data_IF_882974479259
#
_entry.id   IF_882974479259
#
_cell.length_a   1.000
_cell.length_b   1.000
_cell.length_c   1.000
_cell.angle_alpha   90.00
_cell.angle_beta   90.00
_cell.angle_gamma   90.00
#
_symmetry.space_group_name_H-M   'P 1'
#
loop_
_entity.id
_entity.type
_entity.pdbx_description
1 polymer ?
#
# COMPACT_ATOMS: atom_id res chain seq x y z
N UNK A 1 9.76 42.28 3.45
CA UNK A 1 9.74 41.58 5.01
C UNK A 1 8.66 40.52 3.80
N UNK A 2 7.58 40.73 3.22
CA UNK A 2 6.33 39.25 2.66
C UNK A 2 7.36 38.11 1.46
N UNK A 3 8.31 38.62 1.22
CA UNK A 3 9.15 37.69 0.43
C UNK A 3 9.48 36.80 0.44
N UNK A 4 10.44 36.60 1.60
CA UNK A 4 11.38 35.93 2.95
C UNK A 4 10.25 34.77 3.85
N UNK A 5 9.09 35.58 4.22
CA UNK A 5 8.02 34.56 4.51
C UNK A 5 7.63 33.21 3.56
N UNK A 6 7.24 33.66 2.37
CA UNK A 6 6.45 32.91 1.38
C UNK A 6 7.88 31.98 0.97
N UNK A 7 8.94 32.40 0.59
CA UNK A 7 10.21 31.35 0.85
C UNK A 7 10.42 30.31 1.64
N UNK A 8 10.04 30.61 3.03
CA UNK A 8 10.57 30.01 3.84
C UNK A 8 8.98 28.71 4.21
N UNK A 9 7.60 29.19 3.85
CA UNK A 9 6.81 28.15 3.96
C UNK A 9 6.95 26.94 2.72
N UNK A 10 7.32 27.80 1.44
CA UNK A 10 7.49 26.35 0.39
C UNK A 10 8.74 25.82 0.73
N UNK A 11 9.75 26.43 1.62
CA UNK A 11 10.94 25.74 1.58
C UNK A 11 10.42 24.31 2.78
N UNK A 12 9.65 25.09 3.93
CA UNK A 12 8.93 24.03 4.88
C UNK A 12 8.03 22.74 4.35
N UNK A 13 7.44 23.52 3.40
CA UNK A 13 6.49 22.08 2.57
C UNK A 13 7.29 20.95 1.92
N UNK A 14 8.45 21.64 0.98
CA UNK A 14 9.31 20.75 0.31
C UNK A 14 10.16 19.72 1.21
N UNK A 15 10.38 20.09 3.32
CA UNK A 15 10.50 19.35 3.81
C UNK A 15 9.65 17.63 4.13
N UNK A 16 8.62 18.13 3.85
CA UNK A 16 7.67 17.13 4.34
C UNK A 16 7.63 16.34 3.25
N UNK A 17 7.99 16.79 2.29
CA UNK A 17 8.19 15.59 0.67
C UNK A 17 9.42 14.77 0.97
N UNK A 18 8.88 13.70 1.94
CA UNK A 18 10.81 12.65 2.23
C UNK A 18 11.17 12.61 0.20
N UNK A 19 12.65 12.80 0.45
CA UNK A 19 13.70 12.45 -0.65
C UNK A 19 13.40 10.61 -0.70
N UNK A 20 12.60 10.29 -1.26
CA UNK A 20 12.62 9.07 -2.43
C UNK A 20 13.99 9.21 -3.28
N UNK A 21 15.36 9.08 -2.45
CA UNK A 21 16.09 8.34 -3.81
C UNK A 21 15.99 7.67 -4.74
N UNK A 22 16.02 7.54 -5.92
CA UNK A 22 15.65 6.94 -6.93
C UNK A 22 16.97 6.76 -7.44
N UNK A 23 17.61 5.16 -7.02
CA UNK A 23 19.02 4.36 -7.66
C UNK A 23 18.37 4.19 -8.82
N UNK A 24 18.78 4.68 -10.21
CA UNK A 24 18.25 4.40 -11.67
C UNK A 24 19.16 3.02 -11.78
N UNK A 25 17.80 2.04 -11.96
CA UNK A 25 18.16 0.89 -12.49
C UNK A 25 18.20 0.53 -14.06
N UNK A 26 19.98 0.22 -14.77
CA UNK A 26 19.83 0.31 -16.00
C UNK A 26 19.11 -0.93 -16.58
N UNK A 27 18.24 -0.55 -17.37
CA UNK A 27 18.05 -2.23 -18.40
C UNK A 27 18.58 -1.68 -19.68
N UNK A 28 19.69 -2.77 -19.36
CA UNK A 28 20.36 -3.44 -20.31
C UNK A 28 18.74 -4.81 -21.54
N UNK A 29 19.16 -4.68 -22.86
CA UNK A 29 17.96 -5.66 -23.07
C UNK A 29 18.68 -7.11 -23.47
N UNK A 30 18.25 -8.02 -23.66
CA UNK A 30 18.53 -9.66 -24.30
C UNK A 30 16.95 -10.55 -24.39
N UNK A 31 16.21 -10.07 -25.48
CA UNK A 31 16.45 -10.86 -26.81
C UNK A 31 16.10 -12.27 -26.47
N UNK A 32 15.07 -13.24 -26.84
CA UNK A 32 15.38 -14.35 -27.60
C UNK A 32 15.29 -15.63 -26.38
N UNK A 33 14.34 -16.09 -26.27
CA UNK A 33 13.95 -17.42 -26.86
C UNK A 33 12.90 -18.68 -26.90
N UNK A 34 12.13 -18.99 -27.18
CA UNK A 34 10.89 -19.52 -26.35
C UNK A 34 11.45 -21.71 -26.14
N UNK A 35 10.08 -21.82 -25.22
CA UNK A 35 10.73 -23.26 -25.24
C UNK A 35 11.64 -24.36 -24.33
N UNK A 36 10.96 -24.56 -22.62
CA UNK A 36 10.91 -26.13 -22.93
C UNK A 36 10.52 -26.02 -21.20
N UNK A 37 9.87 -27.13 -21.00
CA UNK A 37 9.45 -28.34 -20.64
C UNK A 37 10.34 -28.56 -19.42
N UNK A 38 9.80 -29.71 -18.50
CA UNK A 38 9.73 -30.40 -17.75
C UNK A 38 10.63 -30.02 -16.12
N UNK A 39 9.70 -30.66 -15.24
CA UNK A 39 10.15 -30.85 -13.45
C UNK A 39 11.33 -30.92 -12.86
N UNK A 40 11.49 -30.73 -11.90
CA UNK A 40 12.91 -30.14 -10.99
C UNK A 40 13.51 -32.09 -11.15
N UNK A 41 15.09 -31.43 -11.32
CA UNK A 41 15.56 -33.06 -10.59
C UNK A 41 16.01 -32.80 -9.09
N UNK A 42 16.06 -33.41 -8.41
CA UNK A 42 15.97 -33.76 -6.64
C UNK A 42 17.87 -34.00 -7.03
N UNK A 43 18.70 -33.19 -6.01
CA UNK A 43 19.98 -33.61 -6.17
C UNK A 43 20.22 -33.39 -4.15
N UNK A 44 20.13 -34.13 -3.84
CA UNK A 44 21.30 -34.96 -1.99
C UNK A 44 21.95 -35.11 -2.23
N UNK A 45 23.32 -33.86 -1.65
CA UNK A 45 24.54 -34.24 -2.14
C UNK A 45 24.44 -34.69 -0.37
N UNK A 46 25.57 -35.60 -0.17
CA UNK A 46 25.70 -35.81 1.63
C UNK A 46 26.80 -35.18 2.24
N UNK A 47 26.91 -34.64 3.42
CA UNK A 47 28.36 -34.57 3.81
C UNK A 47 29.10 -33.10 4.35
N UNK A 48 28.10 -32.34 4.71
CA UNK A 48 29.60 -31.65 5.98
C UNK A 48 28.18 -31.26 6.87
N UNK A 49 28.48 -32.09 8.38
CA UNK A 49 27.89 -31.57 9.47
C UNK A 49 28.91 -30.43 9.78
N UNK A 50 28.95 -29.07 9.81
CA UNK A 50 29.32 -27.94 10.28
C UNK A 50 28.86 -27.39 11.95
N UNK A 51 29.62 -27.98 12.75
CA UNK A 51 29.37 -28.09 14.29
C UNK A 51 29.40 -26.07 14.57
N UNK A 52 28.24 -25.60 13.91
CA UNK A 52 28.32 -23.91 14.89
C UNK A 52 26.43 -23.61 14.36
N UNK A 53 25.67 -24.07 15.11
CA UNK A 53 24.35 -23.64 14.75
C UNK A 53 23.76 -22.67 16.00
N UNK A 54 24.36 -22.92 16.68
CA UNK A 54 24.22 -22.38 17.52
C UNK A 54 24.23 -20.55 18.09
N UNK A 55 25.00 -20.20 17.01
CA UNK A 55 25.25 -18.92 17.68
C UNK A 55 24.49 -17.97 16.55
N UNK A 56 24.39 -18.28 15.09
CA UNK A 56 23.45 -18.14 14.49
C UNK A 56 21.92 -18.10 14.64
N UNK A 57 21.65 -18.03 15.98
CA UNK A 57 20.53 -18.09 16.23
C UNK A 57 19.69 -16.93 17.61
N UNK A 58 21.32 -16.73 17.97
CA UNK A 58 21.62 -15.63 18.77
C UNK A 58 21.55 -13.85 17.88
N UNK A 59 22.28 -13.43 16.82
CA UNK A 59 22.33 -12.65 16.24
C UNK A 59 21.29 -12.56 15.31
N UNK A 60 20.52 -13.26 14.79
CA UNK A 60 18.77 -13.12 13.73
C UNK A 60 18.26 -12.45 14.99
N UNK A 61 18.22 -12.14 16.25
CA UNK A 61 16.96 -11.88 16.92
C UNK A 61 17.31 -10.20 16.87
N UNK A 62 19.15 -10.24 16.79
CA UNK A 62 19.44 -8.59 16.72
C UNK A 62 18.92 -7.60 15.41
N UNK A 63 19.13 -8.32 14.26
CA UNK A 63 18.91 -7.92 12.88
C UNK A 63 17.42 -7.89 12.27
N UNK A 64 16.50 -7.91 13.41
CA UNK A 64 15.38 -7.96 12.43
C UNK A 64 14.63 -6.52 12.44
N UNK A 65 15.10 -5.66 13.40
CA UNK A 65 14.86 -4.10 13.49
C UNK A 65 15.36 -3.68 13.04
N UNK A 66 16.31 -3.77 11.57
CA UNK A 66 16.97 -2.67 10.64
C UNK A 66 16.19 -2.97 9.02
N UNK A 67 15.85 -3.86 8.80
CA UNK A 67 15.11 -4.06 8.17
C UNK A 67 13.88 -3.65 7.10
N UNK A 68 13.35 -2.89 8.36
CA UNK A 68 12.05 -2.12 8.19
C UNK A 68 11.66 -0.73 7.98
N UNK A 69 12.68 -0.02 7.24
CA UNK A 69 12.46 1.23 6.55
C UNK A 69 10.97 1.40 5.77
N UNK A 70 10.38 1.71 6.00
CA UNK A 70 9.34 2.65 5.61
C UNK A 70 8.57 2.23 4.77
N UNK A 71 7.77 1.90 4.14
CA UNK A 71 6.68 2.14 3.09
C UNK A 71 5.73 3.12 3.66
N UNK A 72 5.97 4.34 3.14
CA UNK A 72 6.16 5.87 3.27
C UNK A 72 4.97 5.85 2.37
N UNK A 73 3.27 5.44 2.22
CA UNK A 73 2.43 5.43 1.49
C UNK A 73 2.02 6.65 2.18
N UNK A 74 0.53 7.23 1.44
CA UNK A 74 0.08 8.29 2.26
C UNK A 74 -0.64 7.82 3.48
N UNK A 75 -0.16 8.82 4.27
CA UNK A 75 -0.56 8.36 5.53
C UNK A 75 -2.55 8.38 5.59
N UNK A 76 -3.26 7.62 5.77
CA UNK A 76 -4.50 6.96 5.76
C UNK A 76 -4.89 7.74 6.99
N UNK A 77 -6.44 8.41 7.25
CA UNK A 77 -6.56 8.85 8.07
C UNK A 77 -7.38 7.27 9.02
N UNK A 78 -7.17 7.28 10.43
CA UNK A 78 -7.62 6.55 11.61
C UNK A 78 -8.55 5.85 10.89
N UNK A 79 -9.70 6.72 10.18
CA UNK A 79 -11.33 6.27 10.43
C UNK A 79 -11.33 5.60 8.90
N UNK A 80 -10.38 5.35 8.14
CA UNK A 80 -10.34 5.09 6.79
C UNK A 80 -9.61 3.42 6.82
N UNK A 81 -8.88 3.18 7.92
CA UNK A 81 -7.79 2.24 8.21
C UNK A 81 -8.63 0.76 7.94
N UNK A 82 -9.96 0.94 8.79
CA UNK A 82 -10.49 -0.19 8.36
C UNK A 82 -11.12 -1.04 7.35
N UNK A 83 -11.57 0.12 6.62
CA UNK A 83 -12.01 -0.24 5.47
C UNK A 83 -10.18 -0.40 4.18
N UNK A 84 -9.30 -0.73 4.51
CA UNK A 84 -8.77 -0.46 3.65
C UNK A 84 -7.93 -2.17 4.30
N UNK A 85 -8.00 -2.37 5.48
CA UNK A 85 -8.10 -3.73 5.83
C UNK A 85 -8.86 -4.60 4.98
N UNK A 86 -10.04 -4.54 5.32
CA UNK A 86 -11.10 -5.44 4.89
C UNK A 86 -10.84 -5.39 3.27
N UNK A 87 -10.58 -4.72 2.26
CA UNK A 87 -10.31 -4.98 1.15
C UNK A 87 -9.18 -5.85 0.49
N UNK A 88 -8.33 -5.62 1.78
CA UNK A 88 -6.89 -6.39 0.91
C UNK A 88 -6.86 -7.57 2.13
N UNK A 89 -8.19 -7.86 3.12
CA UNK A 89 -7.84 -9.04 3.52
C UNK A 89 -9.40 -9.83 2.81
N UNK A 90 -9.63 -9.43 1.91
CA UNK A 90 -10.95 -10.53 1.42
C UNK A 90 -10.52 -12.16 1.03
N UNK A 91 -9.52 -12.80 0.99
CA UNK A 91 -9.03 -14.13 0.76
C UNK A 91 -9.23 -14.51 2.47
N UNK A 92 -8.65 -14.09 3.48
CA UNK A 92 -8.85 -14.12 4.98
C UNK A 92 -10.19 -14.12 5.28
N UNK A 93 -11.31 -13.40 5.12
CA UNK A 93 -12.53 -13.12 5.86
C UNK A 93 -13.43 -13.93 5.17
N UNK A 94 -13.44 -15.26 4.25
CA UNK A 94 -14.30 -15.68 4.07
C UNK A 94 -15.07 -16.50 5.00
N UNK A 95 -14.00 -17.74 5.63
CA UNK A 95 -14.39 -17.66 6.76
C UNK A 95 -15.38 -17.18 8.25
N UNK A 96 -14.79 -16.38 8.23
CA UNK A 96 -15.37 -15.32 9.51
C UNK A 96 -16.73 -14.64 8.73
N UNK A 97 -16.94 -14.18 7.54
CA UNK A 97 -18.20 -13.47 7.24
C UNK A 97 -19.19 -14.77 6.94
N UNK A 98 -18.43 -15.99 7.25
CA UNK A 98 -19.27 -17.22 6.01
C UNK A 98 -19.60 -17.03 5.05
N UNK A 99 -18.86 -16.61 3.97
CA UNK A 99 -19.44 -16.22 2.68
C UNK A 99 -19.38 -17.35 1.62
N UNK A 100 -20.04 -17.71 1.08
CA UNK A 100 -20.79 -18.75 -0.20
C UNK A 100 -19.32 -18.58 -1.32
N UNK A 101 -19.25 -19.46 -1.96
CA UNK A 101 -18.26 -19.68 -3.12
C UNK A 101 -18.52 -18.57 -3.92
N UNK A 102 -19.71 -18.05 -4.54
CA UNK A 102 -20.49 -17.27 -5.48
C UNK A 102 -19.81 -15.76 -4.94
N UNK A 103 -20.24 -15.58 -3.39
CA UNK A 103 -20.16 -14.55 -2.88
C UNK A 103 -18.30 -13.75 -2.72
N UNK A 104 -17.73 -14.92 -2.55
CA UNK A 104 -15.60 -14.98 -2.22
C UNK A 104 -15.81 -14.75 -3.73
N UNK A 105 -15.95 -15.19 -4.77
CA UNK A 105 -15.71 -14.90 -5.94
C UNK A 105 -15.51 -13.34 -6.63
N UNK A 106 -17.46 -13.01 -6.02
CA UNK A 106 -17.45 -11.31 -6.50
C UNK A 106 -16.78 -10.59 -5.42
N UNK A 107 -16.49 -10.67 -4.57
CA UNK A 107 -15.94 -9.93 -3.74
C UNK A 107 -14.57 -9.78 -4.01
N UNK A 108 -13.53 -11.09 -4.59
CA UNK A 108 -11.90 -11.13 -5.24
C UNK A 108 -12.25 -10.08 -6.42
N UNK A 109 -13.21 -10.22 -7.31
CA UNK A 109 -13.41 -9.63 -8.45
C UNK A 109 -13.07 -8.07 -8.09
N UNK A 110 -14.71 -7.39 -6.90
CA UNK A 110 -14.21 -6.23 -6.37
C UNK A 110 -13.12 -5.64 -5.70
N UNK A 111 -11.95 -7.15 -5.02
CA UNK A 111 -10.52 -6.38 -4.70
C UNK A 111 -9.83 -5.83 -5.96
N UNK A 112 -10.13 -6.92 -6.90
CA UNK A 112 -9.21 -6.47 -8.19
C UNK A 112 -9.53 -5.69 -9.03
N UNK A 113 -10.57 -5.32 -8.53
CA UNK A 113 -10.88 -3.79 -9.35
C UNK A 113 -10.74 -2.75 -8.53
N UNK A 114 -10.62 -2.80 -7.57
CA UNK A 114 -9.79 -1.83 -6.40
C UNK A 114 -8.61 -1.66 -6.30
N UNK A 115 -7.61 -2.60 -7.14
CA UNK A 115 -6.44 -2.70 -6.83
C UNK A 115 -5.49 -2.06 -8.04
N UNK A 116 -6.42 -2.09 -9.05
CA UNK A 116 -6.25 -1.88 -10.88
C UNK A 116 -6.77 -0.58 -10.77
N UNK A 117 -7.92 -0.06 -9.90
CA UNK A 117 -8.26 1.35 -9.73
C UNK A 117 -7.23 2.42 -8.78
N UNK A 118 -6.65 1.68 -7.72
CA UNK A 118 -5.79 2.39 -6.91
C UNK A 118 -4.11 2.53 -7.64
N UNK A 119 -3.87 1.54 -8.18
CA UNK A 119 -2.61 1.68 -9.33
C UNK A 119 -2.97 2.60 -10.39
N UNK A 120 -3.68 2.83 -11.07
CA UNK A 120 -4.13 4.07 -11.84
C UNK A 120 -4.45 5.25 -11.08
N UNK A 121 -4.94 5.70 -10.40
CA UNK A 121 -4.94 6.98 -9.46
C UNK A 121 -3.03 7.46 -8.80
N UNK A 122 -2.73 6.20 -8.38
CA UNK A 122 -1.11 6.67 -7.64
C UNK A 122 -0.79 7.08 -9.28
N UNK A 123 -0.54 6.16 -9.98
CA UNK A 123 0.11 6.70 -11.49
C UNK A 123 -0.16 7.70 -11.76
N UNK A 124 -1.26 8.47 -11.68
CA UNK A 124 -2.27 9.66 -12.51
C UNK A 124 -1.41 10.88 -11.17
N UNK A 125 -1.69 10.05 -10.03
CA UNK A 125 -0.92 11.13 -8.62
C UNK A 125 0.64 11.57 -9.40
N UNK A 126 1.26 10.20 -9.65
CA UNK A 126 2.65 10.61 -9.85
C UNK A 126 3.30 11.78 -11.20
N UNK A 127 2.38 12.07 -12.18
CA UNK A 127 2.03 12.71 -13.49
C UNK A 127 2.04 13.83 -12.69
N UNK A 128 1.04 13.89 -12.06
CA UNK A 128 0.56 15.26 -11.54
C UNK A 128 2.30 16.04 -10.77
N UNK A 129 2.33 14.88 -9.61
CA UNK A 129 3.41 15.83 -9.10
C UNK A 129 4.62 16.44 -9.74
N UNK A 130 5.02 15.04 -10.42
CA UNK A 130 5.86 15.64 -11.66
C UNK A 130 5.59 17.02 -12.08
N UNK A 131 4.52 16.80 -12.88
CA UNK A 131 4.09 18.07 -13.80
C UNK A 131 4.01 19.81 -12.56
N UNK A 132 3.90 19.28 -11.49
CA UNK A 132 3.69 20.44 -10.36
C UNK A 132 4.98 20.99 -10.17
N UNK A 133 6.24 19.92 -10.44
CA UNK A 133 7.33 19.86 -10.20
C UNK A 133 8.38 20.84 -11.00
N UNK A 134 7.90 20.75 -12.21
CA UNK A 134 8.17 21.12 -13.99
C UNK A 134 7.69 22.55 -13.48
N UNK A 135 6.59 22.54 -13.09
CA UNK A 135 5.82 24.11 -13.00
C UNK A 135 6.70 25.29 -11.83
N UNK A 136 7.02 24.55 -11.02
CA UNK A 136 8.02 24.93 -9.81
C UNK A 136 9.02 25.55 -10.62
N UNK A 137 9.66 24.20 -11.00
CA UNK A 137 11.44 24.93 -11.66
C UNK A 137 11.17 26.03 -12.63
N UNK A 138 9.82 26.25 -13.51
CA UNK A 138 9.89 27.22 -14.55
C UNK A 138 9.11 28.49 -14.11
N UNK A 139 8.93 28.48 -12.77
CA UNK A 139 8.88 29.48 -12.05
C UNK A 139 7.05 30.32 -12.64
N UNK A 140 6.42 28.97 -12.44
CA UNK A 140 4.67 29.23 -13.17
C UNK A 140 3.83 30.68 -12.41
N UNK A 141 3.17 30.77 -12.37
CA UNK A 141 2.21 31.74 -11.64
C UNK A 141 1.96 31.11 -10.79
N UNK A 142 1.33 31.68 -9.64
CA UNK A 142 0.31 30.96 -8.57
C UNK A 142 -0.71 30.82 -8.92
N UNK A 143 -1.36 30.87 -9.58
CA UNK A 143 -3.08 30.64 -10.23
C UNK A 143 -2.62 29.24 -10.46
N UNK A 144 -1.58 28.70 -12.01
CA UNK A 144 -1.25 27.57 -12.40
C UNK A 144 -0.91 26.67 -11.37
N UNK A 145 0.27 26.91 -10.19
CA UNK A 145 0.04 26.23 -8.97
C UNK A 145 -0.91 26.14 -8.30
N UNK A 146 -2.12 26.41 -8.17
CA UNK A 146 -2.58 26.39 -7.09
C UNK A 146 -3.86 25.57 -7.84
N UNK A 147 -4.10 25.56 -9.19
CA UNK A 147 -4.90 24.64 -10.15
C UNK A 147 -4.59 23.14 -9.74
N UNK A 148 -3.03 22.96 -10.15
CA UNK A 148 -2.40 21.72 -10.04
C UNK A 148 -2.34 21.33 -8.71
N UNK A 149 -2.05 21.63 -7.52
CA UNK A 149 -2.26 21.85 -5.86
C UNK A 149 -3.59 20.85 -5.51
N UNK A 150 -4.50 21.85 -6.49
CA UNK A 150 -5.73 21.79 -6.34
C UNK A 150 -6.58 19.78 -6.83
N UNK A 151 -5.61 19.43 -7.97
CA UNK A 151 -5.96 18.34 -8.60
C UNK A 151 -5.49 17.31 -8.14
N UNK A 152 -4.37 17.85 -7.36
CA UNK A 152 -3.32 16.72 -6.46
C UNK A 152 -4.39 16.26 -5.32
N UNK A 153 -4.54 17.13 -5.08
CA UNK A 153 -5.44 16.95 -3.37
C UNK A 153 -6.68 15.92 -3.78
N UNK A 154 -7.44 16.66 -5.07
CA UNK A 154 -8.93 15.59 -5.53
C UNK A 154 -8.39 14.53 -5.73
N UNK A 155 -7.21 13.86 -6.40
CA UNK A 155 -6.76 12.46 -6.47
C UNK A 155 -6.55 12.23 -5.43
N UNK A 156 -5.99 12.38 -4.33
CA UNK A 156 -5.10 12.35 -3.28
C UNK A 156 -6.91 11.77 -2.24
N UNK A 157 -7.63 12.57 -2.23
CA UNK A 157 -8.79 12.30 -1.50
C UNK A 157 -9.40 10.93 -2.39
N UNK A 158 -9.44 10.59 -4.14
CA UNK A 158 -9.84 9.58 -4.70
C UNK A 158 -9.22 8.42 -4.16
N UNK A 159 -7.83 8.17 -4.43
CA UNK A 159 -7.25 7.16 -3.71
C UNK A 159 -7.60 6.83 -1.87
N UNK A 160 -7.61 7.78 -1.07
CA UNK A 160 -7.88 7.64 0.23
C UNK A 160 -9.54 6.62 0.14
N UNK A 161 -10.44 7.47 -0.79
CA UNK A 161 -11.98 7.15 -1.00
C UNK A 161 -12.09 5.53 -1.63
N UNK A 162 -10.86 5.22 -2.17
CA UNK A 162 -11.23 3.55 -3.29
C UNK A 162 -12.32 2.67 -2.36
N UNK A 163 -11.05 2.66 -1.17
CA UNK A 163 -11.39 1.61 -0.46
C UNK A 163 -13.03 1.46 0.65
N UNK A 164 -13.03 2.56 0.61
CA UNK A 164 -14.41 2.92 1.50
C UNK A 164 -15.40 2.40 0.24
N UNK A 165 -15.49 2.94 -0.82
CA UNK A 165 -16.39 3.20 -1.82
C UNK A 165 -16.79 1.31 -2.01
N UNK A 166 -15.04 0.79 -2.53
CA UNK A 166 -15.22 -0.71 -2.93
C UNK A 166 -16.02 -1.66 -1.31
N UNK A 167 -15.60 -1.14 -0.13
CA UNK A 167 -16.57 -1.94 0.87
C UNK A 167 -17.99 -1.94 0.77
N UNK A 168 -18.05 -0.87 0.56
CA UNK A 168 -19.49 -0.44 0.25
C UNK A 168 -20.70 -1.26 -1.08
N UNK A 169 -19.66 -1.15 -2.08
CA UNK A 169 -19.77 -2.63 -3.29
C UNK A 169 -20.34 -4.31 -2.61
N UNK A 170 -19.18 -4.59 -1.63
CA UNK A 170 -18.89 -5.50 -1.32
C UNK A 170 -20.08 -5.85 0.03
N UNK A 171 -20.86 -5.27 0.94
CA UNK A 171 -21.77 -5.09 1.41
C UNK A 171 -22.81 -5.54 0.60
N UNK A 172 -23.37 -4.94 -0.74
CA UNK A 172 -24.45 -5.77 -1.99
C UNK A 172 -24.26 -7.03 -1.78
N UNK A 173 -23.24 -7.18 -1.54
CA UNK A 173 -23.03 -8.53 -2.75
C UNK A 173 -23.53 -9.71 -1.27
N UNK A 174 -23.38 -9.41 0.27
CA UNK A 174 -23.41 -9.69 1.49
C UNK A 174 -25.06 -9.64 1.86
N UNK A 175 -25.34 -11.20 2.46
CA UNK A 175 -26.81 -11.43 3.02
C UNK A 175 -26.34 -10.09 4.55
N UNK A 176 -27.58 -10.00 5.45
CA UNK A 176 -27.80 -8.80 6.05
C UNK A 176 -27.52 -9.71 7.44
N UNK A 177 -26.86 -10.84 7.65
CA UNK A 177 -25.96 -11.48 8.83
C UNK A 177 -24.64 -11.27 8.48
N UNK A 178 -24.16 -11.16 7.56
CA UNK A 178 -22.33 -11.64 6.61
C UNK A 178 -22.29 -9.46 6.90
N UNK A 179 -23.38 -8.91 6.10
CA UNK A 179 -22.77 -7.46 6.83
C UNK A 179 -23.18 -7.11 8.08
N UNK A 180 -23.99 -7.69 8.98
CA UNK A 180 -23.67 -7.16 10.39
C UNK A 180 -22.09 -7.76 10.59
N UNK A 181 -21.54 -8.79 10.06
CA UNK A 181 -20.85 -9.31 11.03
C UNK A 181 -19.15 -8.25 10.43
N UNK A 182 -19.43 -7.92 9.07
CA UNK A 182 -18.64 -7.09 8.55
C UNK A 182 -18.62 -5.23 9.59
N UNK A 183 -19.67 -5.00 9.78
CA UNK A 183 -19.84 -3.68 10.41
C UNK A 183 -19.31 -4.17 11.53
N UNK A 184 -19.33 -4.86 12.64
CA UNK A 184 -18.63 -5.28 14.14
C UNK A 184 -17.47 -5.21 14.04
N UNK A 185 -16.60 -5.64 12.43
CA UNK A 185 -15.41 -5.71 12.14
C UNK A 185 -15.24 -4.20 12.25
N UNK A 186 -16.04 -3.36 11.63
CA UNK A 186 -15.25 -2.15 11.61
C UNK A 186 -15.45 -0.99 12.75
N UNK A 187 -16.25 -1.24 13.61
CA UNK A 187 -17.07 -0.67 14.43
C UNK A 187 -15.78 -1.37 15.57
N UNK A 188 -15.36 -2.51 15.99
CA UNK A 188 -14.17 -2.46 16.75
C UNK A 188 -12.98 -2.16 16.42
N UNK A 189 -12.07 -1.84 14.88
CA UNK A 189 -11.71 -1.58 14.74
C UNK A 189 -11.59 0.19 15.13
N UNK A 190 -12.53 0.40 14.64
CA UNK A 190 -12.76 1.90 14.69
C UNK A 190 -12.63 2.26 16.41
N UNK A 191 -13.30 1.58 17.50
CA UNK A 191 -13.69 1.28 18.44
C UNK A 191 -12.10 1.13 19.48
N UNK A 192 -11.42 0.04 19.36
CA UNK A 192 -10.32 -0.06 19.83
C UNK A 192 -9.03 0.34 20.15
N UNK A 193 -9.11 1.77 19.46
CA UNK A 193 -7.52 3.04 19.41
C UNK A 193 -7.67 3.22 20.62
N UNK A 194 -8.56 3.03 22.20
CA UNK A 194 -8.45 3.84 22.80
C UNK A 194 -7.41 2.51 23.86
N UNK A 195 -6.97 1.64 23.22
CA UNK A 195 -5.95 1.01 24.26
C UNK A 195 -4.62 0.63 24.01
N UNK A 196 -4.26 1.03 22.38
CA UNK A 196 -3.23 0.34 21.64
C UNK A 196 -2.17 1.53 21.20
N UNK A 197 -1.45 2.32 21.10
CA UNK A 197 -0.51 2.85 20.75
C UNK A 197 0.68 2.36 19.93
N UNK A 198 -0.37 1.01 19.75
CA UNK A 198 0.94 -0.19 19.10
C UNK A 198 0.17 0.16 17.54
N UNK A 199 0.37 0.57 16.77
CA UNK A 199 -0.76 0.52 15.42
C UNK A 199 -0.66 -1.05 15.31
N UNK A 200 -1.52 -2.08 14.78
CA UNK A 200 -1.64 -3.38 14.71
C UNK A 200 -0.53 -3.67 13.81
N UNK A 201 0.01 -4.18 13.39
CA UNK A 201 0.91 -5.13 12.44
C UNK A 201 0.63 -5.49 11.46
N UNK A 202 -1.02 -5.10 11.09
CA UNK A 202 -2.10 -5.54 9.49
C UNK A 202 -1.47 -4.79 8.20
N UNK A 203 -0.54 -4.59 8.43
CA UNK A 203 0.09 -3.78 7.12
C UNK A 203 1.59 -4.89 6.35
N UNK A 204 1.79 -6.02 7.45
CA UNK A 204 2.61 -6.95 6.67
C UNK A 204 1.97 -8.17 6.03
N UNK A 205 1.87 -7.76 4.59
CA UNK A 205 1.93 -8.50 3.71
C UNK A 205 3.31 -9.39 4.12
N UNK A 206 2.97 -10.79 4.43
CA UNK A 206 3.82 -12.15 3.39
C UNK A 206 4.20 -11.79 1.82
N UNK A 207 4.79 -11.16 1.79
CA UNK A 207 4.95 -11.48 -0.06
C UNK A 207 4.37 -13.39 -0.08
N UNK A 208 3.66 -13.46 -1.09
CA UNK A 208 3.82 -14.25 -1.48
C UNK A 208 4.55 -14.29 -3.03
N UNK A 209 5.19 -14.97 -3.14
CA UNK A 209 6.20 -15.52 -4.38
C UNK A 209 5.57 -15.45 -5.65
#
# INVERSE_FOLDING_TARGET
>A
MKKKVLSLFVMLIILTMGTSVMAASHSKAAKDTLSSFIYPPHMMGPGVMQPNMMLARQMMRQHRGMMMQGYHGPAYPNVMKPYLFIVNQIPELRLELSLSDKEYEELVDLRTEYLQKKDGLEGELSKMNQLLHNELMNNANDKTVKEQLSSIAETKTSVMMAAYSTVEKMRTVMNSDQQKKLDQMIYKMLKDKKSNNNDPMFYQRPYYE
#
